data_IF_330540208085
#
_entry.id   IF_330540208085
#
_cell.length_a   1.000
_cell.length_b   1.000
_cell.length_c   1.000
_cell.angle_alpha   90.00
_cell.angle_beta   90.00
_cell.angle_gamma   90.00
#
_symmetry.space_group_name_H-M   'P 1'
#
loop_
_entity.id
_entity.type
_entity.pdbx_description
1 polymer ?
#
# COMPACT_ATOMS: atom_id res chain seq x y z
N UNK A 1 12.77 1.52 10.42
CA UNK A 1 11.73 1.27 10.00
C UNK A 1 11.77 2.68 9.32
N UNK A 2 10.90 2.43 8.25
CA UNK A 2 10.24 3.96 7.42
C UNK A 2 8.81 3.59 7.07
N UNK A 3 7.89 4.20 7.50
CA UNK A 3 6.07 4.84 7.18
C UNK A 3 6.10 5.43 6.38
N UNK A 4 5.95 4.55 5.27
CA UNK A 4 5.22 5.47 4.06
C UNK A 4 3.66 5.83 3.38
N UNK A 5 2.97 6.62 3.32
CA UNK A 5 1.37 6.66 3.54
C UNK A 5 0.96 7.85 1.93
N UNK A 6 0.39 6.98 1.39
CA UNK A 6 -0.23 7.15 0.10
C UNK A 6 -1.64 7.08 0.23
N UNK A 7 -1.83 8.65 -0.65
CA UNK A 7 -3.32 8.55 -0.67
C UNK A 7 -3.43 9.61 -2.19
N UNK A 8 -4.55 9.30 -2.58
CA UNK A 8 -5.08 9.39 -4.06
C UNK A 8 -6.33 8.78 -3.94
N UNK A 9 -7.38 9.24 -5.11
CA UNK A 9 -8.56 9.64 -5.71
C UNK A 9 -8.95 8.64 -7.59
N UNK A 10 -9.06 8.23 -7.33
CA UNK A 10 -9.50 7.48 -8.98
C UNK A 10 -10.41 8.21 -9.48
N UNK A 11 -10.53 8.08 -10.96
CA UNK A 11 -11.65 8.39 -11.73
C UNK A 11 -12.97 7.32 -10.83
N UNK A 12 -14.13 7.93 -11.26
CA UNK A 12 -14.88 6.91 -10.47
C UNK A 12 -15.26 5.73 -11.97
N UNK A 13 -15.11 5.67 -12.97
CA UNK A 13 -15.26 3.88 -13.67
C UNK A 13 -14.07 3.55 -13.65
N UNK A 14 -12.98 3.99 -12.89
CA UNK A 14 -11.55 3.07 -12.82
C UNK A 14 -11.33 2.71 -11.25
N UNK A 15 -12.68 2.97 -10.27
CA UNK A 15 -12.44 2.58 -9.18
C UNK A 15 -11.52 1.19 -8.65
N UNK A 16 -12.91 -0.03 -9.55
CA UNK A 16 -12.86 -1.12 -9.25
C UNK A 16 -11.68 -1.78 -9.95
N UNK A 17 -11.72 -1.20 -11.30
CA UNK A 17 -9.59 -2.08 -11.88
C UNK A 17 -8.83 -1.12 -10.81
N UNK A 18 -9.01 -0.43 -10.10
CA UNK A 18 -8.13 -0.01 -8.82
C UNK A 18 -8.11 -1.23 -8.05
N UNK A 19 -9.25 -1.41 -7.62
CA UNK A 19 -8.96 -2.11 -6.41
C UNK A 19 -9.07 -3.82 -6.91
N UNK A 20 -9.31 -4.37 -7.82
CA UNK A 20 -8.64 -5.41 -8.83
C UNK A 20 -7.32 -5.59 -8.72
N UNK A 21 -6.58 -4.45 -9.36
CA UNK A 21 -4.74 -4.29 -9.48
C UNK A 21 -4.22 -4.53 -7.53
N UNK A 22 -5.31 -3.85 -6.83
CA UNK A 22 -4.22 -4.09 -5.87
C UNK A 22 -4.45 -5.26 -5.37
N UNK A 23 -5.75 -5.88 -5.03
CA UNK A 23 -5.93 -7.38 -4.72
C UNK A 23 -5.07 -8.51 -5.51
N UNK A 24 -4.74 -8.35 -6.39
CA UNK A 24 -3.45 -9.00 -7.26
C UNK A 24 -2.10 -8.79 -5.90
N UNK A 25 -1.67 -7.64 -5.88
CA UNK A 25 -0.69 -7.40 -5.35
C UNK A 25 -0.38 -7.98 -3.86
N UNK A 26 -1.75 -8.12 -3.09
CA UNK A 26 -1.81 -8.48 -1.93
C UNK A 26 -1.81 -10.34 -1.90
N UNK A 27 -2.76 -10.77 -3.25
CA UNK A 27 -2.04 -11.74 -3.75
C UNK A 27 -0.73 -12.75 -3.78
N UNK A 28 -0.11 -12.14 -4.29
CA UNK A 28 1.35 -12.06 -4.41
C UNK A 28 1.68 -12.20 -3.04
N UNK A 29 2.24 -10.87 -2.82
CA UNK A 29 2.76 -10.73 -1.46
C UNK A 29 2.20 -11.98 -0.08
N UNK A 30 1.23 -12.54 -0.05
CA UNK A 30 0.76 -13.53 0.51
C UNK A 30 1.45 -14.83 0.24
N UNK A 31 1.31 -14.96 -0.86
CA UNK A 31 1.73 -16.23 -1.76
C UNK A 31 3.79 -16.48 -1.19
N UNK A 32 4.30 -14.83 -1.95
CA UNK A 32 5.65 -14.92 -1.66
C UNK A 32 6.41 -14.40 0.01
N UNK A 33 5.56 -14.12 0.58
CA UNK A 33 5.83 -13.22 2.09
C UNK A 33 7.25 -12.93 2.22
N UNK A 34 7.19 -11.74 1.71
CA UNK A 34 8.80 -11.35 1.93
C UNK A 34 8.50 -10.82 3.29
N UNK A 35 10.06 -10.76 3.93
CA UNK A 35 9.93 -10.06 5.17
C UNK A 35 10.78 -9.02 4.94
N UNK A 36 10.05 -7.81 6.13
CA UNK A 36 10.64 -6.91 6.33
C UNK A 36 9.56 -5.62 5.61
N UNK A 37 8.46 -6.02 5.51
CA UNK A 37 6.70 -5.39 4.93
C UNK A 37 5.65 -5.70 5.24
N UNK A 38 5.59 -4.67 5.70
CA UNK A 38 4.28 -4.96 6.36
C UNK A 38 3.64 -3.50 5.52
N UNK A 39 2.09 -3.87 4.70
CA UNK A 39 1.27 -3.05 3.53
C UNK A 39 -0.06 -3.02 4.21
N UNK A 40 -0.76 -2.32 3.68
CA UNK A 40 -2.06 -2.32 4.02
C UNK A 40 -2.68 -1.17 3.12
N UNK A 41 -3.65 -1.83 2.14
CA UNK A 41 -4.19 -0.49 1.21
C UNK A 41 -5.80 -0.70 1.97
N UNK A 42 -6.64 0.51 2.04
CA UNK A 42 -7.85 0.55 2.40
C UNK A 42 -8.58 1.74 1.13
N UNK A 43 -10.31 1.56 0.57
CA UNK A 43 -10.95 1.69 0.31
C UNK A 43 -11.77 2.85 0.69
N UNK A 44 -11.68 4.14 0.82
CA UNK A 44 -12.74 4.93 1.47
C UNK A 44 -14.09 5.18 1.40
N UNK A 45 -15.02 5.68 1.84
CA UNK A 45 -16.52 5.37 1.54
C UNK A 45 -17.09 5.49 0.90
N UNK A 46 -16.67 6.66 0.14
CA UNK A 46 -16.43 7.45 -0.87
C UNK A 46 -16.17 6.84 -2.39
N UNK A 47 -16.01 5.29 -1.79
CA UNK A 47 -15.49 4.75 -2.64
C UNK A 47 -14.62 4.78 -4.32
N UNK A 48 -14.10 5.77 -4.30
CA UNK A 48 -13.51 6.50 -5.32
C UNK A 48 -11.86 6.92 -4.75
N UNK A 49 -11.78 7.28 -3.16
CA UNK A 49 -10.80 7.19 -2.43
C UNK A 49 -9.96 6.16 -2.00
N UNK A 50 -8.49 6.01 -1.89
CA UNK A 50 -7.56 4.98 -1.56
C UNK A 50 -6.34 5.54 -0.87
N UNK A 51 -5.98 4.43 0.33
CA UNK A 51 -4.78 5.36 0.97
C UNK A 51 -4.21 3.76 1.36
N UNK A 52 -2.84 4.09 0.93
CA UNK A 52 -1.97 2.83 0.99
C UNK A 52 -0.84 3.22 2.19
N UNK A 53 -0.41 2.12 3.02
CA UNK A 53 0.62 2.33 4.32
C UNK A 53 1.47 1.07 3.88
N UNK A 54 2.31 1.40 4.06
CA UNK A 54 3.67 1.15 4.38
C UNK A 54 4.63 1.14 4.75
N UNK A 55 5.16 0.12 5.85
CA UNK A 55 6.56 0.24 6.73
C UNK A 55 7.50 -0.87 6.12
N UNK A 56 8.45 -0.28 5.66
CA UNK A 56 9.78 -0.89 5.25
C UNK A 56 10.50 -1.10 6.12
N UNK A 57 10.73 -2.36 6.55
CA UNK A 57 11.45 -2.84 8.27
C UNK A 57 12.68 -3.81 7.27
N UNK A 58 13.19 -4.06 6.38
CA UNK A 58 14.30 -4.55 5.80
C UNK A 58 15.93 -4.15 6.41
N UNK A 59 16.55 -4.70 6.59
CA UNK A 59 17.93 -3.87 6.82
C UNK A 59 18.64 -3.32 6.22
N UNK A 60 18.55 -3.57 4.92
CA UNK A 60 19.17 -2.52 4.00
C UNK A 60 18.37 -1.05 3.94
N UNK A 61 17.34 -1.29 4.05
CA UNK A 61 16.59 -0.51 3.38
C UNK A 61 15.59 -0.75 2.40
N UNK A 62 15.52 -1.69 1.59
CA UNK A 62 14.95 -1.88 0.36
C UNK A 62 13.82 -2.57 0.63
N UNK A 63 12.88 -1.48 -0.12
CA UNK A 63 11.28 -2.06 -0.41
C UNK A 63 10.97 -2.77 -1.05
N UNK A 64 10.92 -4.22 -0.16
CA UNK A 64 10.16 -5.74 -0.91
C UNK A 64 9.15 -5.22 -2.55
N UNK A 65 8.69 -3.83 -1.97
CA UNK A 65 7.38 -3.67 -3.44
C UNK A 65 8.46 -3.56 -5.01
N UNK A 66 9.16 -3.40 -4.76
CA UNK A 66 10.41 -2.96 -5.88
C UNK A 66 10.58 -3.88 -6.75
N UNK A 67 10.68 -5.58 -6.19
CA UNK A 67 10.74 -6.63 -6.69
C UNK A 67 9.72 -7.23 -7.18
N UNK A 68 8.09 -6.74 -6.65
CA UNK A 68 7.06 -7.48 -6.93
C UNK A 68 6.46 -7.17 -8.47
N UNK A 69 6.26 -8.09 -9.44
CA UNK A 69 5.43 -7.93 -10.51
C UNK A 69 3.99 -7.17 -10.91
N UNK A 70 3.29 -7.77 -9.66
CA UNK A 70 2.23 -7.29 -9.51
C UNK A 70 1.85 -5.49 -8.95
N UNK A 71 2.97 -5.18 -8.51
CA UNK A 71 3.05 -4.06 -8.08
C UNK A 71 3.33 -3.03 -9.05
N UNK A 72 4.37 -3.31 -9.74
CA UNK A 72 4.70 -3.48 -10.96
C UNK A 72 3.54 -2.71 -12.22
N UNK A 73 2.32 -3.63 -12.16
CA UNK A 73 1.71 -3.86 -12.79
C UNK A 73 0.76 -2.41 -12.41
N UNK A 74 0.31 -2.60 -11.39
CA UNK A 74 -0.64 -2.02 -10.07
C UNK A 74 -0.10 -0.31 -10.83
N UNK A 75 1.24 -0.15 -10.68
CA UNK A 75 1.75 1.10 -10.99
C UNK A 75 1.33 1.37 -12.19
N UNK A 76 1.51 0.54 -13.12
CA UNK A 76 1.77 1.06 -14.83
C UNK A 76 0.59 1.81 -15.22
N UNK A 77 0.80 2.43 -15.59
CA UNK A 77 -0.13 4.04 -16.01
C UNK A 77 -1.41 4.17 -14.74
N UNK A 78 -0.69 4.20 -13.55
CA UNK A 78 -1.74 4.46 -12.49
C UNK A 78 -1.94 6.53 -12.88
N UNK A 79 -1.56 7.31 -13.50
CA UNK A 79 -1.65 8.34 -13.63
C UNK A 79 -3.61 8.34 -14.47
N UNK A 80 -3.52 7.59 -15.07
CA UNK A 80 -4.78 7.43 -16.26
C UNK A 80 -5.93 6.91 -15.33
N UNK A 81 -5.67 6.58 -14.16
CA UNK A 81 -6.47 6.28 -13.45
C UNK A 81 -6.55 7.21 -12.83
N UNK A 82 -5.82 8.12 -12.04
CA UNK A 82 -6.39 8.48 -11.37
C UNK A 82 -7.00 9.84 -11.60
N UNK A 83 -7.80 10.71 -10.70
CA UNK A 83 -8.24 12.40 -10.59
C UNK A 83 -7.43 12.97 -9.83
N UNK A 84 -7.16 12.64 -8.80
CA UNK A 84 -6.21 13.36 -7.87
C UNK A 84 -4.38 12.47 -7.31
N UNK A 85 -3.75 12.83 -7.22
CA UNK A 85 -3.01 12.31 -6.65
C UNK A 85 -2.05 11.85 -8.12
N UNK A 86 -1.19 10.70 -7.45
CA UNK A 86 -0.62 10.13 -6.04
C UNK A 86 -0.01 11.11 -4.97
N UNK A 87 -0.39 11.07 -3.71
CA UNK A 87 0.24 12.29 -2.74
C UNK A 87 1.29 11.10 -1.79
N UNK A 88 2.17 10.62 -1.60
CA UNK A 88 3.10 9.78 -1.11
C UNK A 88 3.73 11.03 0.14
N UNK A 89 3.80 10.49 1.31
CA UNK A 89 4.55 10.95 2.17
C UNK A 89 4.93 10.01 3.32
N UNK A 90 6.37 10.06 3.89
CA UNK A 90 6.73 9.68 5.19
C UNK A 90 5.62 10.49 6.28
N UNK A 91 5.95 9.08 7.12
CA UNK A 91 5.53 9.28 8.24
C UNK A 91 5.85 8.68 9.68
N UNK A 92 5.78 9.34 10.89
CA UNK A 92 5.99 8.43 11.88
C UNK A 92 5.10 8.10 12.96
N UNK A 93 4.98 6.87 13.29
CA UNK A 93 4.13 6.53 13.82
C UNK A 93 4.44 7.06 15.76
N UNK A 94 3.28 7.84 16.01
CA UNK A 94 2.77 8.69 17.14
C UNK A 94 2.13 7.85 18.42
N UNK A 95 1.71 6.40 17.65
CA UNK A 95 1.17 5.78 18.51
C UNK A 95 0.48 4.37 18.04
N UNK A 96 0.12 3.17 18.81
CA UNK A 96 -0.41 2.27 17.59
C UNK A 96 -0.73 1.58 19.15
N UNK A 97 -2.13 0.33 18.64
CA UNK A 97 -2.27 -0.10 19.70
C UNK A 97 -2.95 -1.76 18.74
N UNK A 98 -2.06 -2.30 19.43
CA UNK A 98 -2.61 -3.57 18.77
C UNK A 98 -2.36 -4.08 16.67
N UNK A 99 -1.97 -2.91 16.51
CA UNK A 99 -1.41 -2.58 14.73
C UNK A 99 -0.34 -3.21 14.32
N UNK A 100 0.43 -3.79 15.20
CA UNK A 100 1.79 -4.45 14.56
C UNK A 100 2.02 -5.93 15.28
N UNK A 101 2.33 -7.05 14.71
CA UNK A 101 2.40 -7.85 15.12
C UNK A 101 3.27 -7.54 16.51
N UNK A 102 2.94 -8.21 17.41
CA UNK A 102 3.55 -8.40 18.75
C UNK A 102 3.55 -7.40 19.53
N UNK A 103 2.70 -6.57 18.95
CA UNK A 103 2.09 -5.20 19.98
C UNK A 103 1.01 -5.77 20.87
N UNK A 104 0.82 -5.09 22.24
CA UNK A 104 0.14 -4.82 22.84
C UNK A 104 -0.36 -6.07 23.96
N UNK A 105 0.24 -7.11 23.73
CA UNK A 105 0.56 -8.01 24.49
C UNK A 105 1.71 -8.60 24.90
N UNK A 106 2.47 -8.38 23.76
CA UNK A 106 3.76 -9.35 23.65
C UNK A 106 4.86 -8.51 24.41
#
# INVERSE_FOLDING_TARGET
MSVVVVRYRTKPERAEENAALIEKVFGELNAENPEGLRYASFRLADGVSFVHVASIETKDGTNPLNASPAFAEFQREIGDRLEDGPYPSGATVVGSFRFWPGEGGS
#
